data_IF_728860745221
#
_entry.id   IF_728860745221
#
_cell.length_a   1.000
_cell.length_b   1.000
_cell.length_c   1.000
_cell.angle_alpha   90.00
_cell.angle_beta   90.00
_cell.angle_gamma   90.00
#
_symmetry.space_group_name_H-M   'P 1'
#
loop_
_entity.id
_entity.type
_entity.pdbx_description
1 polymer ?
#
# COMPACT_ATOMS: atom_id res chain seq x y z
N UNK A 1 80.03 -12.48 11.34
CA UNK A 1 78.92 -12.87 9.95
C UNK A 1 77.71 -13.04 10.29
N UNK A 2 76.56 -11.91 10.51
CA UNK A 2 75.16 -12.34 10.52
C UNK A 2 74.73 -12.31 9.21
N UNK A 3 74.09 -13.26 8.56
CA UNK A 3 73.22 -13.53 7.76
C UNK A 3 72.05 -14.41 7.85
N UNK A 4 71.13 -13.78 8.60
CA UNK A 4 69.01 -14.48 9.07
C UNK A 4 68.36 -13.80 8.41
N UNK A 5 68.69 -12.05 8.97
CA UNK A 5 66.98 -11.22 8.72
C UNK A 5 66.57 -11.23 7.66
N UNK A 6 67.45 -10.73 6.23
CA UNK A 6 66.44 -10.67 4.99
C UNK A 6 65.57 -11.93 4.13
N UNK A 7 65.66 -13.01 4.40
CA UNK A 7 64.67 -14.30 4.13
C UNK A 7 63.24 -14.46 5.25
N UNK A 8 63.56 -13.94 7.03
CA UNK A 8 62.35 -13.24 7.48
C UNK A 8 61.25 -12.29 7.06
N UNK A 9 61.76 -11.15 6.67
CA UNK A 9 61.22 -10.44 6.30
C UNK A 9 60.28 -10.22 5.33
N UNK A 10 60.72 -10.81 4.29
CA UNK A 10 60.30 -11.07 3.33
C UNK A 10 58.99 -12.85 3.36
N UNK A 11 59.00 -13.37 4.08
CA UNK A 11 58.53 -14.15 4.24
C UNK A 11 57.20 -13.64 5.07
N UNK A 12 57.36 -12.81 6.07
CA UNK A 12 56.58 -12.10 7.01
C UNK A 12 55.77 -10.97 5.81
N UNK A 13 56.63 -10.60 5.32
CA UNK A 13 55.57 -9.57 3.79
C UNK A 13 54.53 -10.13 3.34
N UNK A 14 55.06 -11.60 2.80
CA UNK A 14 54.11 -12.34 2.41
C UNK A 14 53.05 -12.67 2.48
N UNK A 15 53.22 -12.70 3.96
CA UNK A 15 51.94 -13.50 5.49
C UNK A 15 51.10 -12.29 4.60
N UNK A 16 51.53 -11.31 5.06
CA UNK A 16 50.90 -10.30 5.84
C UNK A 16 49.83 -9.73 4.18
N UNK A 17 50.56 -9.75 3.27
CA UNK A 17 50.25 -9.16 1.79
C UNK A 17 48.88 -10.05 1.86
N UNK A 18 49.05 -11.56 1.69
CA UNK A 18 47.77 -12.73 1.25
C UNK A 18 47.15 -12.16 2.39
N UNK A 19 47.39 -12.25 3.74
CA UNK A 19 46.13 -11.68 4.63
C UNK A 19 45.18 -10.63 4.31
N UNK A 20 46.01 -9.34 4.14
CA UNK A 20 44.78 -8.46 3.93
C UNK A 20 44.53 -8.55 2.27
N UNK A 21 45.11 -9.34 1.31
CA UNK A 21 44.15 -9.54 -0.34
C UNK A 21 42.85 -10.40 0.28
N UNK A 22 43.03 -11.37 1.26
CA UNK A 22 41.92 -12.10 1.49
C UNK A 22 41.04 -11.23 2.43
N UNK A 23 41.27 -10.76 3.44
CA UNK A 23 40.24 -9.71 3.71
C UNK A 23 39.74 -8.89 2.77
N UNK A 24 40.24 -8.16 1.82
CA UNK A 24 39.73 -7.32 1.00
C UNK A 24 38.80 -8.43 -0.06
N UNK A 25 38.78 -9.59 -0.61
CA UNK A 25 38.50 -10.26 -0.94
C UNK A 25 37.36 -10.60 -0.40
N UNK A 26 36.65 -11.53 0.78
CA UNK A 26 35.71 -11.73 1.09
C UNK A 26 34.93 -10.70 1.76
N UNK A 27 35.09 -9.40 1.91
CA UNK A 27 34.59 -7.66 1.97
C UNK A 27 34.18 -7.64 0.75
N UNK A 28 34.77 -7.54 -0.25
CA UNK A 28 34.14 -7.76 -1.71
C UNK A 28 32.96 -8.67 -2.34
N UNK A 29 33.22 -9.89 -1.69
CA UNK A 29 32.19 -10.92 -1.85
C UNK A 29 30.95 -10.34 -0.50
N UNK A 30 31.37 -10.52 0.25
CA UNK A 30 29.94 -9.94 0.93
C UNK A 30 29.19 -9.19 0.20
N UNK A 31 30.11 -7.64 0.09
CA UNK A 31 29.64 -6.42 -0.91
C UNK A 31 28.26 -6.68 -2.03
N UNK A 32 29.34 -7.42 -2.23
CA UNK A 32 28.29 -8.16 -3.60
C UNK A 32 27.08 -8.87 -3.34
N UNK A 33 27.67 -9.88 -2.31
CA UNK A 33 26.25 -10.63 -2.21
C UNK A 33 24.82 -9.67 -1.67
N UNK A 34 25.13 -8.51 -0.60
CA UNK A 34 23.81 -7.78 -0.68
C UNK A 34 23.55 -7.14 -1.16
N UNK A 35 24.52 -6.40 -2.26
CA UNK A 35 23.77 -5.59 -3.23
C UNK A 35 23.31 -6.99 -4.14
N UNK A 36 23.26 -7.19 -4.55
CA UNK A 36 22.55 -9.64 -5.18
C UNK A 36 21.04 -9.20 -4.46
N UNK A 37 21.27 -9.39 -3.35
CA UNK A 37 20.19 -9.86 -2.50
C UNK A 37 18.57 -7.96 -2.13
N UNK A 38 19.14 -6.89 -2.21
CA UNK A 38 18.75 -6.18 -1.93
C UNK A 38 17.82 -5.72 -3.91
N UNK A 39 19.17 -6.21 -4.65
CA UNK A 39 18.42 -6.11 -6.18
C UNK A 39 17.73 -6.96 -6.59
N UNK A 40 17.66 -8.02 -5.92
CA UNK A 40 16.54 -9.59 -6.31
C UNK A 40 15.10 -8.82 -5.50
N UNK A 41 15.17 -8.56 -3.91
CA UNK A 41 14.12 -8.30 -3.54
C UNK A 41 13.44 -7.28 -3.75
N UNK A 42 14.16 -5.88 -4.49
CA UNK A 42 13.71 -5.30 -5.05
C UNK A 42 12.70 -5.50 -6.20
N UNK A 43 13.06 -6.33 -6.97
CA UNK A 43 13.11 -7.32 -8.75
C UNK A 43 11.35 -7.41 -7.96
N UNK A 44 11.51 -8.42 -6.84
CA UNK A 44 10.72 -9.02 -6.69
C UNK A 44 9.26 -8.47 -5.94
N UNK A 45 9.26 -7.35 -5.19
CA UNK A 45 8.53 -6.33 -5.12
C UNK A 45 7.96 -5.90 -6.20
N UNK A 46 8.78 -5.34 -7.21
CA UNK A 46 8.55 -4.46 -7.98
C UNK A 46 6.92 -6.08 -9.02
N UNK A 47 7.56 -6.73 -9.50
CA UNK A 47 6.47 -7.82 -10.03
C UNK A 47 5.69 -8.09 -9.22
N UNK A 48 5.37 -8.15 -7.93
CA UNK A 48 4.07 -8.52 -7.26
C UNK A 48 3.73 -7.17 -7.14
N UNK A 49 4.01 -5.84 -6.70
CA UNK A 49 3.13 -4.76 -7.12
C UNK A 49 2.17 -4.75 -8.53
N UNK A 50 3.48 -4.98 -9.24
CA UNK A 50 2.76 -4.43 -10.66
C UNK A 50 1.27 -5.90 -11.38
N UNK A 51 1.85 -6.92 -11.16
CA UNK A 51 0.59 -8.14 -10.98
C UNK A 51 -0.15 -7.26 -10.46
N UNK A 52 -0.05 -7.46 -9.00
CA UNK A 52 -1.51 -6.74 -8.23
C UNK A 52 -2.15 -5.75 -8.95
N UNK A 53 -1.25 -4.55 -9.75
CA UNK A 53 -2.15 -3.55 -10.16
C UNK A 53 -2.82 -3.56 -10.91
N UNK A 54 -2.40 -4.83 -12.21
CA UNK A 54 -3.04 -5.21 -13.53
C UNK A 54 -4.24 -6.32 -13.25
N UNK A 55 -4.13 -6.89 -11.92
CA UNK A 55 -5.48 -8.17 -11.80
C UNK A 55 -6.25 -7.37 -10.74
N UNK A 56 -6.81 -6.15 -10.55
CA UNK A 56 -7.93 -5.42 -10.09
C UNK A 56 -8.36 -4.31 -10.45
N UNK A 57 -9.57 -4.47 -10.53
CA UNK A 57 -10.17 -3.45 -10.96
C UNK A 57 -11.34 -2.76 -10.07
N UNK A 58 -11.08 -1.07 -9.95
CA UNK A 58 -12.14 -0.88 -8.80
C UNK A 58 -13.55 0.12 -10.00
N UNK A 59 -14.63 0.25 -10.02
CA UNK A 59 -15.68 0.96 -10.51
C UNK A 59 -16.32 1.27 -9.94
N UNK A 60 -16.82 2.63 -10.00
CA UNK A 60 -17.73 2.79 -9.11
C UNK A 60 -19.40 2.63 -9.54
N UNK A 61 -20.47 2.14 -9.01
CA UNK A 61 -21.71 1.72 -9.10
C UNK A 61 -22.58 2.98 -8.96
N UNK A 62 -22.86 3.66 -8.07
CA UNK A 62 -23.73 4.52 -7.58
C UNK A 62 -22.88 5.35 -6.60
N UNK A 63 -23.49 6.32 -6.18
CA UNK A 63 -23.56 7.72 -5.27
C UNK A 63 -24.88 8.15 -4.90
N UNK A 64 -25.31 8.11 -3.62
CA UNK A 64 -26.28 8.22 -2.72
C UNK A 64 -26.24 9.81 -2.32
N UNK A 65 -26.25 11.01 -2.61
CA UNK A 65 -26.15 12.11 -2.29
C UNK A 65 -26.70 12.28 -0.98
N UNK A 66 -28.19 12.15 -0.59
CA UNK A 66 -29.29 11.80 0.10
C UNK A 66 -28.91 11.51 1.59
N UNK A 67 -28.34 10.00 1.44
CA UNK A 67 -28.22 9.08 2.23
C UNK A 67 -26.75 9.29 2.48
N UNK A 68 -26.02 9.70 1.80
CA UNK A 68 -24.31 10.41 1.78
C UNK A 68 -23.60 8.47 1.90
N UNK A 69 -24.25 8.08 0.57
CA UNK A 69 -23.56 6.70 0.68
C UNK A 69 -23.01 6.44 -1.43
N UNK A 70 -21.99 5.91 -1.20
CA UNK A 70 -21.16 5.28 -2.23
C UNK A 70 -20.64 3.73 -2.47
N UNK A 71 -21.45 3.52 -3.66
CA UNK A 71 -21.26 1.96 -3.86
C UNK A 71 -19.78 1.82 -4.92
N UNK A 72 -19.21 0.84 -4.43
CA UNK A 72 -17.70 0.46 -5.58
C UNK A 72 -17.76 -0.95 -5.95
N UNK A 73 -17.64 -1.09 -7.08
CA UNK A 73 -17.12 -2.84 -7.28
C UNK A 73 -15.94 -2.92 -7.52
N UNK A 74 -15.56 -3.82 -6.47
CA UNK A 74 -13.79 -4.22 -6.61
C UNK A 74 -14.36 -5.53 -7.28
N UNK A 75 -13.06 -5.97 -8.44
CA UNK A 75 -12.93 -7.25 -9.08
C UNK A 75 -11.78 -7.39 -9.06
N UNK A 76 -11.22 -8.76 -9.05
CA UNK A 76 -10.09 -9.44 -9.26
C UNK A 76 -10.14 -10.49 -10.76
N UNK A 77 -9.27 -9.77 -11.64
CA UNK A 77 -9.43 -10.26 -13.11
C UNK A 77 -8.84 -11.34 -13.19
N UNK A 78 -7.67 -11.80 -12.22
CA UNK A 78 -7.00 -13.07 -12.92
C UNK A 78 -8.06 -13.92 -11.64
N UNK A 79 -9.38 -13.85 -11.13
CA UNK A 79 -10.07 -14.75 -9.82
C UNK A 79 -9.40 -15.68 -9.03
N UNK A 80 -8.14 -14.54 -8.63
CA UNK A 80 -7.61 -15.39 -7.62
C UNK A 80 -7.93 -14.83 -6.23
N UNK A 81 -8.33 -15.40 -4.99
CA UNK A 81 -9.27 -15.84 -3.71
C UNK A 81 -8.01 -14.88 -2.53
N UNK A 82 -7.52 -13.30 -3.03
CA UNK A 82 -7.50 -12.63 -2.33
C UNK A 82 -7.63 -11.41 -1.95
N UNK A 83 -8.06 -11.29 -0.40
CA UNK A 83 -8.65 -10.01 -0.12
C UNK A 83 -8.07 -8.84 -0.46
N UNK A 84 -9.08 -8.32 -0.82
CA UNK A 84 -8.57 -6.81 -0.55
C UNK A 84 -8.38 -5.43 0.50
N UNK A 85 -7.65 -4.86 0.44
CA UNK A 85 -7.01 -3.70 1.77
C UNK A 85 -7.15 -2.63 1.17
N UNK A 86 -7.95 -1.77 1.66
CA UNK A 86 -8.54 -0.08 1.02
C UNK A 86 -8.52 0.57 2.61
N UNK A 87 -8.13 1.77 1.87
CA UNK A 87 -8.63 2.88 2.87
C UNK A 87 -9.17 3.92 2.08
N UNK A 88 -10.38 4.95 2.82
CA UNK A 88 -11.24 5.82 2.46
C UNK A 88 -10.55 7.20 3.03
N UNK A 89 -10.86 8.17 1.75
CA UNK A 89 -10.85 9.47 2.34
C UNK A 89 -12.05 10.21 2.01
N UNK A 90 -12.34 11.48 2.72
CA UNK A 90 -13.67 12.22 2.08
C UNK A 90 -12.78 13.75 1.95
N UNK A 91 -13.27 14.02 0.87
CA UNK A 91 -12.93 15.94 0.66
C UNK A 91 -14.03 17.07 1.16
N UNK A 92 -13.66 17.91 1.98
CA UNK A 92 -15.05 18.40 2.83
C UNK A 92 -14.98 19.41 1.78
N UNK A 93 -16.21 20.04 1.77
CA UNK A 93 -16.45 21.23 0.84
C UNK A 93 -15.66 22.58 1.60
N UNK A 94 -15.20 22.93 2.37
CA UNK A 94 -13.74 23.57 2.91
C UNK A 94 -12.42 23.42 2.30
N UNK A 95 -12.44 21.81 1.90
CA UNK A 95 -11.06 21.33 1.08
C UNK A 95 -10.41 20.69 2.22
N UNK A 96 -10.50 20.24 3.29
CA UNK A 96 -9.90 19.65 4.24
C UNK A 96 -10.26 18.51 3.78
N UNK A 97 -9.53 17.53 4.18
CA UNK A 97 -9.30 16.20 3.88
C UNK A 97 -9.90 15.17 5.16
N UNK A 98 -10.87 13.97 5.20
CA UNK A 98 -10.82 13.62 6.43
C UNK A 98 -10.92 11.99 6.24
N UNK A 99 -10.43 11.40 7.14
CA UNK A 99 -10.42 9.52 6.90
C UNK A 99 -11.49 9.23 7.55
N UNK A 100 -12.29 7.98 6.93
CA UNK A 100 -13.16 7.44 7.03
C UNK A 100 -12.39 5.67 7.81
N UNK A 101 -12.76 5.99 9.20
CA UNK A 101 -12.74 4.54 9.49
C UNK A 101 -13.52 3.24 9.04
N UNK A 102 -13.08 2.26 9.49
CA UNK A 102 -13.50 1.09 8.22
C UNK A 102 -14.78 0.43 8.78
N UNK A 103 -15.20 1.16 10.34
CA UNK A 103 -16.92 1.13 10.66
C UNK A 103 -17.80 1.80 9.44
N UNK A 104 -16.97 2.56 8.82
CA UNK A 104 -18.32 2.95 7.70
C UNK A 104 -18.04 2.60 6.36
N UNK A 105 -16.88 1.63 6.13
CA UNK A 105 -16.93 0.50 4.98
C UNK A 105 -17.75 -0.97 5.43
N UNK A 106 -18.53 -1.09 4.25
CA UNK A 106 -19.24 -2.68 4.40
C UNK A 106 -19.01 -3.11 3.35
N UNK A 107 -19.35 -4.37 2.95
CA UNK A 107 -18.99 -5.20 1.66
C UNK A 107 -20.28 -6.01 1.81
N UNK A 108 -20.54 -6.34 0.85
CA UNK A 108 -21.97 -6.75 0.20
C UNK A 108 -21.14 -8.53 0.17
N UNK A 109 -22.03 -9.02 1.02
CA UNK A 109 -21.91 -10.50 0.93
C UNK A 109 -23.36 -11.71 0.52
N UNK A 110 -23.17 -12.01 -0.67
CA UNK A 110 -24.74 -12.91 -1.72
C UNK A 110 -24.73 -13.76 -0.54
N UNK A 111 -24.29 -14.14 0.32
CA UNK A 111 -25.45 -15.31 1.37
C UNK A 111 -26.13 -14.77 2.45
N UNK A 112 -25.78 -13.44 2.66
CA UNK A 112 -25.74 -12.72 3.40
C UNK A 112 -27.58 -12.02 2.83
N UNK A 113 -28.02 -12.15 2.06
CA UNK A 113 -28.49 -10.87 0.74
C UNK A 113 -30.30 -11.28 1.22
N UNK A 114 -31.30 -11.13 1.67
CA UNK A 114 -32.47 -12.18 2.05
C UNK A 114 -33.60 -11.00 0.71
N UNK A 115 -33.02 -9.84 0.80
CA UNK A 115 -33.90 -8.78 -0.20
C UNK A 115 -33.85 -8.79 -1.16
N UNK A 116 -32.43 -8.90 -1.74
CA UNK A 116 -31.85 -8.73 -3.21
C UNK A 116 -31.30 -7.01 -3.24
N UNK A 117 -31.25 -6.14 -1.98
CA UNK A 117 -30.42 -4.97 -1.86
C UNK A 117 -29.93 -4.73 -0.73
N UNK A 118 -28.23 -4.55 -1.49
CA UNK A 118 -26.96 -4.43 -1.35
C UNK A 118 -27.26 -3.60 0.07
N UNK A 119 -26.74 -3.71 1.25
CA UNK A 119 -26.72 -3.44 2.73
C UNK A 119 -27.88 -2.18 2.74
N UNK A 120 -29.02 -2.17 3.45
CA UNK A 120 -30.42 -1.29 3.21
C UNK A 120 -30.10 -1.45 4.47
N UNK A 121 -29.74 -2.23 5.66
CA UNK A 121 -29.91 -2.05 6.95
C UNK A 121 -28.46 -2.51 7.46
N UNK A 122 -27.74 -1.81 8.95
CA UNK A 122 -26.18 -1.93 9.12
C UNK A 122 -26.01 -3.37 10.10
N UNK A 123 -26.76 -4.08 9.80
CA UNK A 123 -26.50 -5.50 10.31
C UNK A 123 -26.57 -6.57 8.90
N UNK A 124 -27.25 -6.22 7.84
CA UNK A 124 -27.15 -6.65 6.69
C UNK A 124 -25.57 -7.14 5.63
N UNK A 125 -24.78 -6.09 6.17
CA UNK A 125 -23.36 -6.25 5.38
C UNK A 125 -22.64 -6.25 6.32
N UNK A 126 -21.54 -7.31 6.66
CA UNK A 126 -20.64 -6.86 6.98
C UNK A 126 -19.78 -5.75 6.78
N UNK A 127 -19.50 -5.21 8.33
CA UNK A 127 -18.45 -3.82 8.47
C UNK A 127 -16.81 -4.89 7.64
N UNK A 128 -16.23 -3.74 7.30
CA UNK A 128 -14.94 -4.30 7.17
C UNK A 128 -14.38 -3.78 8.23
N UNK A 129 -12.66 -5.05 8.24
CA UNK A 129 -12.27 -4.92 9.64
C UNK A 129 -11.08 -4.17 9.56
N UNK A 130 -10.85 -3.18 10.58
CA UNK A 130 -9.24 -2.73 11.03
C UNK A 130 -8.32 -3.73 11.05
N UNK A 131 -7.08 -3.70 9.96
CA UNK A 131 -5.95 -5.10 10.50
C UNK A 131 -5.06 -4.10 11.02
N UNK A 132 -4.82 -2.81 10.51
CA UNK A 132 -3.99 -2.18 11.17
C UNK A 132 -4.25 -0.34 10.70
N UNK A 133 -3.45 -0.25 11.93
CA UNK A 133 -3.39 1.74 11.88
C UNK A 133 -2.09 1.73 11.55
N UNK A 134 -2.05 2.33 10.61
CA UNK A 134 -0.42 2.96 10.06
C UNK A 134 -0.60 4.39 10.23
N UNK A 135 1.09 4.62 10.58
CA UNK A 135 1.31 6.35 10.20
C UNK A 135 0.89 6.86 8.58
N UNK A 136 1.01 7.61 8.46
CA UNK A 136 0.69 8.24 6.66
C UNK A 136 1.98 8.30 6.48
N UNK A 137 3.03 8.19 6.83
CA UNK A 137 4.44 8.11 6.62
C UNK A 137 5.11 6.69 6.09
N UNK A 138 4.17 6.09 6.32
CA UNK A 138 4.41 4.62 5.78
C UNK A 138 3.75 3.94 4.59
N UNK A 139 3.02 4.92 4.30
CA UNK A 139 2.26 4.42 3.12
C UNK A 139 3.06 5.46 1.80
N UNK A 140 3.29 4.11 0.59
CA UNK A 140 3.78 4.46 -0.90
C UNK A 140 3.15 4.46 -2.11
N UNK A 141 3.05 5.40 -2.97
CA UNK A 141 2.50 5.30 -4.06
C UNK A 141 3.64 5.88 -5.39
N UNK A 142 3.25 4.81 -6.33
CA UNK A 142 4.03 4.95 -7.77
C UNK A 142 3.12 6.34 -8.46
N UNK A 143 3.11 7.62 -8.43
CA UNK A 143 2.77 8.48 -9.27
C UNK A 143 2.74 8.10 -10.30
N UNK A 144 1.99 8.39 -11.58
CA UNK A 144 1.94 8.09 -12.87
C UNK A 144 2.80 8.56 -13.41
N UNK A 145 3.57 8.15 -14.04
CA UNK A 145 4.77 8.38 -15.20
C UNK A 145 6.22 8.39 -14.49
N UNK A 146 6.32 8.29 -13.31
CA UNK A 146 7.03 7.76 -12.13
C UNK A 146 7.77 6.52 -11.86
N UNK A 147 9.56 5.88 -11.79
CA UNK A 147 9.53 5.01 -12.09
C UNK A 147 9.67 4.62 -10.17
N UNK A 148 9.59 5.64 -9.27
CA UNK A 148 10.11 5.68 -7.95
C UNK A 148 8.73 5.70 -7.33
N UNK A 149 8.61 4.61 -6.52
CA UNK A 149 7.82 4.78 -5.42
C UNK A 149 8.28 6.27 -4.37
N UNK A 150 7.36 6.84 -3.93
CA UNK A 150 7.16 7.77 -3.16
C UNK A 150 6.33 8.47 -1.84
N UNK A 151 6.49 8.87 -0.90
CA UNK A 151 5.86 9.15 0.66
C UNK A 151 4.54 9.94 0.06
N UNK A 152 2.96 9.31 0.12
CA UNK A 152 1.82 9.60 -0.25
C UNK A 152 1.77 11.53 0.50
N UNK A 153 2.19 11.88 1.48
CA UNK A 153 2.42 13.12 1.73
C UNK A 153 3.12 13.93 1.11
N UNK A 154 4.32 14.07 0.40
CA UNK A 154 4.86 14.22 -0.48
C UNK A 154 4.25 14.28 -1.79
N UNK A 155 3.40 12.84 -1.94
CA UNK A 155 2.67 13.26 -3.69
C UNK A 155 1.53 14.15 -3.16
N UNK A 156 0.73 13.74 -2.28
CA UNK A 156 -0.20 14.98 -1.78
C UNK A 156 -0.11 16.27 -1.88
N UNK A 157 1.20 16.77 -1.11
CA UNK A 157 1.65 18.14 -1.48
C UNK A 157 1.65 18.70 -2.99
N UNK A 158 2.58 17.39 -3.81
CA UNK A 158 3.14 18.22 -4.99
C UNK A 158 1.62 18.40 -5.68
N UNK A 159 0.83 17.64 -5.63
CA UNK A 159 -0.55 18.10 -6.46
C UNK A 159 -1.28 19.29 -5.32
N UNK A 160 -0.56 19.64 -5.04
CA UNK A 160 -2.02 21.09 -4.14
C UNK A 160 -2.55 20.18 -3.28
N UNK A 161 -2.58 18.98 -2.92
CA UNK A 161 -3.80 18.86 -1.94
C UNK A 161 -3.46 18.98 -0.55
N UNK A 162 -4.47 19.13 0.29
CA UNK A 162 -4.19 19.64 1.53
C UNK A 162 -3.90 18.17 2.54
N UNK A 163 -2.35 17.88 2.42
CA UNK A 163 -1.86 16.56 3.42
C UNK A 163 -2.61 16.38 4.97
N UNK A 164 -2.68 15.20 5.62
CA UNK A 164 -2.82 15.39 7.00
C UNK A 164 -1.67 15.64 7.76
N UNK A 165 -2.27 16.52 8.68
CA UNK A 165 -0.99 17.01 9.99
C UNK A 165 -0.61 15.54 10.11
N UNK A 166 0.81 15.98 11.06
CA UNK A 166 1.77 14.78 11.00
C UNK A 166 1.08 13.94 12.42
N UNK A 167 1.15 12.59 12.34
CA UNK A 167 0.55 12.33 13.90
C UNK A 167 -0.85 12.07 13.05
N UNK A 168 -1.46 11.68 12.29
CA UNK A 168 -2.39 10.78 12.00
C UNK A 168 -2.40 9.67 11.53
N UNK A 169 -3.24 8.56 11.93
CA UNK A 169 -2.79 7.21 11.83
C UNK A 169 -4.16 7.00 10.76
N UNK A 170 -3.53 5.94 9.79
CA UNK A 170 -4.68 5.32 8.80
C UNK A 170 -5.19 4.00 9.29
N UNK A 171 -6.88 3.52 9.06
CA UNK A 171 -7.37 2.53 9.50
C UNK A 171 -6.86 2.04 8.03
N UNK A 172 -6.33 0.76 7.57
CA UNK A 172 -6.59 -0.58 7.08
C UNK A 172 -7.62 -1.17 7.04
N UNK A 173 -8.71 -1.06 5.78
CA UNK A 173 -9.76 -1.89 5.98
C UNK A 173 -9.44 -2.80 5.18
N UNK A 174 -9.83 -4.20 5.60
CA UNK A 174 -10.00 -5.41 5.34
C UNK A 174 -10.63 -5.66 4.36
N UNK A 175 -11.39 -5.89 3.28
CA UNK A 175 -12.48 -6.49 2.84
C UNK A 175 -12.60 -8.11 2.40
N UNK A 176 -12.99 -8.88 2.95
CA UNK A 176 -12.92 -10.56 2.58
C UNK A 176 -13.23 -10.89 1.32
N UNK A 177 -12.88 -10.96 0.24
CA UNK A 177 -12.91 -11.45 -1.15
C UNK A 177 -13.30 -12.86 -1.16
N UNK A 178 -14.83 -12.66 -1.42
CA UNK A 178 -15.36 -14.38 -1.80
C UNK A 178 -16.08 -14.39 -3.08
N UNK A 179 -14.52 -14.39 -3.80
CA UNK A 179 -15.27 -14.65 -5.13
C UNK A 179 -15.87 -13.86 -5.87
N UNK A 180 -15.11 -13.54 -7.98
CA UNK A 180 -16.41 -13.01 -8.33
C UNK A 180 -16.34 -11.29 -8.15
N UNK A 181 -17.25 -10.95 -8.35
CA UNK A 181 -17.34 -9.70 -7.93
C UNK A 181 -17.60 -8.84 -6.30
N UNK A 182 -16.52 -8.14 -5.76
CA UNK A 182 -17.28 -7.80 -4.36
C UNK A 182 -17.64 -6.34 -4.65
N UNK A 183 -18.73 -5.99 -3.82
CA UNK A 183 -19.07 -4.83 -3.62
C UNK A 183 -19.05 -4.19 -2.75
N UNK A 184 -18.95 -2.94 -2.56
CA UNK A 184 -18.44 -2.45 -1.57
C UNK A 184 -19.23 -0.96 -1.18
N UNK A 185 -20.04 -1.05 -0.01
CA UNK A 185 -20.45 0.39 0.30
C UNK A 185 -19.25 1.21 1.65
N UNK A 186 -19.30 2.31 0.77
CA UNK A 186 -18.49 3.48 1.75
C UNK A 186 -19.92 4.60 2.01
N UNK A 187 -19.94 4.60 3.80
CA UNK A 187 -20.92 5.53 4.28
C UNK A 187 -20.14 6.61 4.77
N UNK A 188 -20.64 7.96 4.23
CA UNK A 188 -19.61 9.03 4.94
C UNK A 188 -20.85 10.15 5.54
N UNK A 189 -21.88 9.71 5.83
CA UNK A 189 -23.17 10.42 6.64
C UNK A 189 -23.16 10.72 7.81
N UNK A 190 -22.17 10.45 8.55
CA UNK A 190 -21.18 11.04 9.55
C UNK A 190 -20.64 12.19 9.24
N UNK A 191 -20.05 12.61 8.13
CA UNK A 191 -18.96 13.70 8.07
C UNK A 191 -20.72 14.81 7.66
N UNK A 192 -19.18 16.39 7.18
CA UNK A 192 -20.21 17.18 7.04
C UNK A 192 -20.50 17.40 5.36
N UNK A 193 -20.41 18.34 4.30
CA UNK A 193 -20.26 18.35 2.95
C UNK A 193 -19.24 17.80 2.54
N UNK A 194 -19.27 16.84 1.94
CA UNK A 194 -18.51 15.94 1.12
C UNK A 194 -18.44 16.14 -0.23
N UNK A 195 -17.19 16.52 -1.14
CA UNK A 195 -17.52 16.98 -2.22
C UNK A 195 -16.98 15.98 -3.57
N UNK A 196 -15.71 15.29 -2.43
CA UNK A 196 -15.08 14.20 -3.34
C UNK A 196 -14.63 12.85 -2.51
N UNK A 197 -14.94 11.74 -2.69
CA UNK A 197 -14.85 10.71 -1.82
C UNK A 197 -13.54 10.11 -2.49
N UNK A 198 -12.30 9.22 -2.09
CA UNK A 198 -11.44 9.11 -2.65
C UNK A 198 -11.27 7.16 -2.07
N UNK A 199 -10.82 6.02 -2.72
CA UNK A 199 -10.36 4.80 -2.36
C UNK A 199 -9.05 4.51 -2.53
N UNK A 200 -7.99 4.64 -1.71
CA UNK A 200 -6.82 4.03 -1.85
C UNK A 200 -6.89 2.37 -2.22
N UNK A 201 -6.48 1.53 -2.53
CA UNK A 201 -6.32 0.47 -2.67
C UNK A 201 -4.90 0.36 -2.49
N UNK A 202 -5.00 -1.25 -1.46
CA UNK A 202 -2.96 -1.30 -1.18
C UNK A 202 -2.93 -2.58 -1.03
N UNK A 203 -1.17 -2.29 -1.14
CA UNK A 203 -0.62 -3.79 -0.55
C UNK A 203 0.17 -4.03 0.02
N UNK A 204 0.24 -4.61 1.13
CA UNK A 204 1.08 -4.73 1.86
C UNK A 204 2.52 -5.31 1.58
N UNK A 205 3.58 -4.75 1.85
CA UNK A 205 4.56 -5.82 1.56
C UNK A 205 5.97 -5.76 2.37
N UNK A 206 6.45 -6.92 2.98
CA UNK A 206 6.99 -6.58 4.14
C UNK A 206 6.36 -6.07 5.38
N UNK A 207 7.14 -4.57 5.85
CA UNK A 207 6.70 -3.74 6.66
C UNK A 207 6.10 -2.62 6.23
N UNK A 208 5.70 -2.11 5.14
CA UNK A 208 5.51 -0.98 4.41
C UNK A 208 4.28 -1.51 3.72
N UNK A 209 3.26 -0.30 3.59
CA UNK A 209 1.88 -0.37 2.70
C UNK A 209 1.76 0.64 1.47
N UNK A 210 1.80 0.00 -0.04
CA UNK A 210 1.65 0.24 -0.57
C UNK A 210 0.35 0.96 -1.91
N UNK A 211 0.42 2.03 -2.50
CA UNK A 211 -0.90 2.30 -2.34
C UNK A 211 -1.06 1.90 -4.21
N UNK A 212 -1.59 1.08 -4.65
CA UNK A 212 -1.32 0.39 -5.72
C UNK A 212 -2.38 1.41 -6.92
N UNK A 213 -3.30 1.60 -6.00
CA UNK A 213 -4.81 2.41 -7.76
C UNK A 213 -5.30 3.38 -6.14
N UNK A 214 -5.35 4.65 -6.77
CA UNK A 214 -6.25 5.97 -5.98
C UNK A 214 -7.37 5.81 -7.25
N UNK A 215 -8.68 5.45 -6.23
CA UNK A 215 -10.07 6.02 -7.39
C UNK A 215 -10.59 7.14 -6.61
N UNK A 216 -10.84 8.43 -7.35
CA UNK A 216 -11.66 9.09 -6.99
C UNK A 216 -13.26 9.39 -7.58
N UNK A 217 -13.67 9.89 -6.97
CA UNK A 217 -15.32 10.22 -7.54
C UNK A 217 -16.22 11.25 -6.64
N UNK A 218 -16.08 12.32 -7.69
CA UNK A 218 -16.93 13.68 -7.05
C UNK A 218 -18.33 13.05 -6.79
N UNK A 219 -18.95 13.22 -5.73
CA UNK A 219 -19.77 13.24 -4.99
C UNK A 219 -21.21 14.35 -4.77
N UNK A 220 -20.63 15.70 -5.68
CA UNK A 220 -22.05 16.35 -5.84
C UNK A 220 -21.77 16.37 -7.56
N UNK A 221 -23.45 16.19 -7.89
CA UNK A 221 -23.31 16.70 -9.47
C UNK A 221 -23.04 17.99 -10.02
#
# INVERSE_FOLDING_TARGET
MGKSSLGQTDLITVIVLTGVALLVGISVLAYFQTLSNTSASEIEKENLLNSELTAQVVRLISVDENNKVMWLLLRRLDNASVNFFLMVEAKLADGSMELLPCTNVYYYVPELDVDRIVCSQPEECPQATEIASIPFRNLLIKPEGSNNWVDINVYKRSVGETPYSQGRRLGVCYVAYRGGNQIVKVDYSTLGEVTEVRVYLLKPYSNDYYVLRIYKSSVRA
#
